data_IF_304429676899
#
_entry.id   IF_304429676899
#
_cell.length_a   1.000
_cell.length_b   1.000
_cell.length_c   1.000
_cell.angle_alpha   90.00
_cell.angle_beta   90.00
_cell.angle_gamma   90.00
#
_symmetry.space_group_name_H-M   'P 1'
#
loop_
_entity.id
_entity.type
_entity.pdbx_description
1 polymer ?
#
# COMPACT_ATOMS: atom_id res chain seq x y z
N UNK A 1 2.38 -12.50 1.80
CA UNK A 1 1.54 -12.25 0.86
C UNK A 1 3.12 -11.32 -0.08
N UNK A 2 2.78 -12.05 -1.40
CA UNK A 2 3.84 -11.42 -2.13
C UNK A 2 3.96 -10.03 -2.66
N UNK A 3 4.78 -9.29 -2.64
CA UNK A 3 4.42 -7.85 -2.81
C UNK A 3 5.85 -7.41 -3.75
N UNK A 4 5.64 -6.55 -4.55
CA UNK A 4 6.53 -6.15 -5.48
C UNK A 4 6.20 -4.27 -5.76
N UNK A 5 7.24 -3.39 -5.51
CA UNK A 5 7.10 -1.47 -5.63
C UNK A 5 8.31 -1.28 -6.36
N UNK A 6 7.34 -0.08 -7.22
CA UNK A 6 8.13 0.67 -8.18
C UNK A 6 7.61 2.32 -7.83
N UNK A 7 8.70 3.13 -7.90
CA UNK A 7 8.30 4.80 -7.39
C UNK A 7 7.60 4.82 -6.54
N UNK A 8 7.70 4.06 -5.46
CA UNK A 8 6.56 4.31 -4.48
C UNK A 8 5.35 3.73 -4.17
N UNK A 9 5.10 3.16 -5.70
CA UNK A 9 3.61 1.91 -5.39
C UNK A 9 4.25 0.57 -5.08
N UNK A 10 3.47 0.34 -4.25
CA UNK A 10 3.17 -0.96 -3.57
C UNK A 10 2.00 -1.95 -4.90
N UNK A 11 2.55 -3.05 -5.10
CA UNK A 11 1.68 -4.39 -5.78
C UNK A 11 1.64 -5.45 -5.22
N UNK A 12 0.18 -6.05 -4.76
CA UNK A 12 0.12 -7.14 -4.53
C UNK A 12 0.20 -8.05 -5.95
N UNK A 13 0.78 -9.03 -5.45
CA UNK A 13 0.72 -10.16 -6.61
C UNK A 13 0.49 -11.50 -5.74
N UNK A 14 -0.86 -11.77 -6.91
CA UNK A 14 -1.32 -13.53 -6.83
C UNK A 14 -1.14 -13.82 -7.76
N UNK A 15 -1.07 -15.40 -7.62
CA UNK A 15 -1.03 -16.39 -8.84
C UNK A 15 -2.25 -16.91 -9.37
N UNK A 16 -2.88 -16.81 -10.52
CA UNK A 16 -4.37 -17.19 -10.84
C UNK A 16 -3.41 -19.09 -11.68
N UNK A 17 -4.75 -20.14 -11.00
CA UNK A 17 -4.12 -20.92 -11.60
C UNK A 17 -4.90 -21.38 -12.63
N UNK A 18 -5.76 -20.49 -13.21
CA UNK A 18 -7.21 -20.80 -14.13
C UNK A 18 -6.20 -20.96 -15.53
N UNK A 19 -5.64 -19.62 -15.41
CA UNK A 19 -5.17 -18.71 -16.72
C UNK A 19 -3.25 -18.61 -16.94
N UNK A 20 -2.94 -19.58 -15.50
CA UNK A 20 -1.64 -20.00 -15.47
C UNK A 20 -0.13 -18.94 -15.37
N UNK A 21 -1.04 -17.50 -15.03
CA UNK A 21 -0.49 -15.86 -15.03
C UNK A 21 -0.38 -15.67 -13.57
N UNK A 22 0.92 -15.00 -13.19
CA UNK A 22 0.66 -13.85 -12.18
C UNK A 22 0.06 -12.60 -12.05
N UNK A 23 -1.45 -12.00 -11.43
CA UNK A 23 -1.81 -10.77 -11.34
C UNK A 23 -1.36 -10.04 -10.69
N UNK A 24 -0.80 -8.58 -10.74
CA UNK A 24 -0.24 -7.62 -10.03
C UNK A 24 -1.74 -6.51 -9.80
N UNK A 25 -1.58 -6.16 -8.83
CA UNK A 25 -2.61 -5.23 -8.49
C UNK A 25 -1.78 -4.07 -7.40
N UNK A 26 -2.10 -2.52 -7.86
CA UNK A 26 -1.30 -1.53 -7.30
C UNK A 26 -1.84 -1.18 -6.04
N UNK A 27 -1.44 -1.18 -4.48
CA UNK A 27 -2.42 -0.84 -3.45
C UNK A 27 -2.18 0.67 -3.30
N UNK A 28 -3.15 0.78 -1.98
CA UNK A 28 -2.99 2.39 -1.56
C UNK A 28 -3.58 3.71 -2.45
N UNK A 29 -3.86 3.29 -3.27
CA UNK A 29 -4.27 4.44 -4.50
C UNK A 29 -6.26 4.04 -4.54
N UNK A 30 -6.74 5.06 -4.98
CA UNK A 30 -7.87 4.64 -5.30
C UNK A 30 -8.34 4.03 -6.84
N UNK A 31 -7.97 4.25 -7.69
CA UNK A 31 -7.11 4.06 -9.31
C UNK A 31 -7.01 2.26 -9.11
N UNK A 32 -8.16 1.70 -9.77
CA UNK A 32 -7.75 0.18 -10.35
C UNK A 32 -6.54 -0.23 -11.19
N UNK A 33 -5.20 -0.01 -10.93
CA UNK A 33 -4.00 -0.32 -11.44
C UNK A 33 -3.72 -1.93 -11.75
N UNK A 34 -4.01 -2.46 -12.60
CA UNK A 34 -3.61 -3.80 -12.41
C UNK A 34 -3.05 -4.36 -13.80
N UNK A 35 -1.83 -5.17 -13.75
CA UNK A 35 -1.42 -6.17 -14.58
C UNK A 35 -1.35 -7.27 -14.64
N UNK A 36 -0.84 -8.12 -15.78
CA UNK A 36 -0.55 -9.32 -15.25
C UNK A 36 1.05 -10.42 -16.20
N UNK A 37 1.40 -10.94 -16.00
CA UNK A 37 2.13 -12.16 -16.43
C UNK A 37 2.32 -13.34 -16.27
N UNK A 38 3.00 -13.79 -17.13
CA UNK A 38 3.55 -15.54 -17.14
C UNK A 38 5.05 -16.08 -16.42
N UNK A 39 5.76 -14.68 -16.51
CA UNK A 39 7.32 -14.98 -15.85
C UNK A 39 7.29 -13.77 -15.11
N UNK A 40 8.37 -13.56 -13.75
CA UNK A 40 8.77 -12.91 -12.76
C UNK A 40 9.42 -12.11 -13.71
N UNK A 41 10.21 -11.69 -14.28
CA UNK A 41 10.83 -10.89 -15.33
C UNK A 41 10.13 -9.58 -16.04
N UNK A 42 8.89 -10.60 -16.85
CA UNK A 42 7.51 -9.85 -17.28
C UNK A 42 6.78 -9.10 -16.22
N UNK A 43 7.01 -9.91 -15.06
CA UNK A 43 6.12 -9.39 -14.04
C UNK A 43 6.61 -8.20 -13.34
N UNK A 44 7.85 -8.16 -13.74
CA UNK A 44 8.45 -6.84 -13.31
C UNK A 44 8.67 -5.58 -14.21
N UNK A 45 8.76 -5.72 -15.88
CA UNK A 45 8.64 -4.99 -16.28
C UNK A 45 7.13 -4.57 -16.56
N UNK A 46 5.83 -5.23 -16.32
CA UNK A 46 4.47 -4.86 -16.24
C UNK A 46 4.12 -4.05 -15.30
N UNK A 47 4.68 -4.20 -14.36
CA UNK A 47 4.47 -3.44 -13.04
C UNK A 47 5.62 -1.82 -13.62
N UNK A 48 6.60 -1.66 -13.98
CA UNK A 48 7.49 -0.38 -14.21
C UNK A 48 6.71 0.35 -15.50
N UNK A 49 5.75 -0.44 -16.34
CA UNK A 49 5.24 -0.14 -17.48
C UNK A 49 3.78 0.34 -16.78
N UNK A 50 2.79 -0.22 -15.94
CA UNK A 50 2.01 -0.05 -15.40
C UNK A 50 1.78 1.35 -14.96
N UNK A 51 2.85 1.86 -14.15
CA UNK A 51 3.41 3.14 -13.11
C UNK A 51 3.27 4.25 -13.92
N UNK A 52 4.16 3.58 -15.06
CA UNK A 52 4.65 4.94 -15.74
C UNK A 52 4.09 5.17 -16.78
N UNK A 53 2.58 4.49 -17.47
CA UNK A 53 1.38 4.84 -17.87
C UNK A 53 0.37 5.67 -17.13
N UNK A 54 0.39 5.49 -16.08
CA UNK A 54 -0.63 5.74 -14.98
C UNK A 54 0.06 7.02 -14.48
N UNK A 55 1.28 7.42 -14.55
CA UNK A 55 1.80 8.90 -14.26
C UNK A 55 2.16 9.64 -15.32
N UNK A 56 2.35 8.79 -16.60
CA UNK A 56 2.01 9.80 -17.28
C UNK A 56 0.42 10.28 -17.72
N UNK A 57 -0.63 9.33 -17.83
CA UNK A 57 -1.76 9.93 -17.76
C UNK A 57 -2.33 10.76 -17.08
N UNK A 58 -2.16 11.04 -15.83
CA UNK A 58 -1.95 11.85 -14.48
C UNK A 58 -1.33 13.14 -15.08
N UNK A 59 0.12 13.52 -16.02
CA UNK A 59 0.45 14.46 -16.45
C UNK A 59 -0.19 14.90 -17.37
N UNK A 60 -0.51 14.17 -18.28
CA UNK A 60 -1.19 14.77 -19.66
C UNK A 60 -2.88 15.54 -19.27
N UNK A 61 -3.58 14.74 -18.40
CA UNK A 61 -4.65 15.04 -17.87
C UNK A 61 -4.48 16.68 -17.02
N UNK A 62 -3.12 16.52 -16.61
CA UNK A 62 -2.77 17.97 -15.83
C UNK A 62 -3.19 17.76 -14.11
N UNK A 63 -3.63 16.26 -13.90
CA UNK A 63 -4.15 15.70 -12.54
C UNK A 63 -2.28 15.46 -11.39
N UNK A 64 -2.97 15.74 -10.33
CA UNK A 64 -1.86 15.34 -9.06
C UNK A 64 -2.01 13.65 -9.14
N UNK A 65 -1.03 12.36 -9.10
CA UNK A 65 -1.07 11.48 -9.18
C UNK A 65 -1.47 10.95 -7.98
N UNK A 66 -2.34 10.03 -7.33
CA UNK A 66 -2.75 9.64 -5.96
C UNK A 66 -1.13 9.14 -5.13
N UNK A 67 -1.39 9.69 -4.57
CA UNK A 67 0.23 9.65 -3.33
C UNK A 67 -0.78 8.75 -2.63
N UNK A 68 0.10 7.18 -2.61
CA UNK A 68 -0.14 6.15 -1.63
C UNK A 68 -0.53 6.30 -0.34
N UNK A 69 0.20 7.15 0.13
CA UNK A 69 -0.15 7.50 1.59
C UNK A 69 -0.08 9.28 1.85
N UNK A 70 -1.38 9.68 2.49
CA UNK A 70 -0.84 11.39 2.94
C UNK A 70 -0.64 11.23 4.09
N UNK A 71 0.63 10.19 4.86
CA UNK A 71 0.87 10.09 6.33
C UNK A 71 0.00 10.84 7.55
N UNK A 72 -1.80 10.55 7.00
CA UNK A 72 -2.53 11.02 7.54
C UNK A 72 -3.47 9.92 7.84
N UNK A 73 -3.76 8.78 9.34
CA UNK A 73 -4.52 7.33 9.05
C UNK A 73 -5.63 7.99 10.15
N UNK A 74 -6.44 7.93 9.54
CA UNK A 74 -7.97 8.37 10.42
C UNK A 74 -9.39 6.84 10.40
N UNK A 75 -8.91 6.63 11.82
CA UNK A 75 -9.21 5.54 12.19
C UNK A 75 -10.24 5.61 12.85
N UNK A 76 -11.60 4.78 12.70
CA UNK A 76 -12.92 4.94 13.62
C UNK A 76 -12.45 3.22 14.52
N UNK A 77 -12.53 3.01 15.68
CA UNK A 77 -11.56 2.19 16.50
C UNK A 77 -13.09 1.93 17.43
N UNK A 78 -13.41 1.22 18.12
CA UNK A 78 -14.28 0.93 19.44
C UNK A 78 -13.71 1.46 20.34
N UNK A 79 -14.54 1.76 21.37
CA UNK A 79 -14.19 2.81 22.35
C UNK A 79 -12.76 1.76 23.36
N UNK A 80 -13.59 0.52 23.93
CA UNK A 80 -12.55 -0.37 24.04
C UNK A 80 -11.06 -0.66 23.77
N UNK A 81 -10.78 -0.78 22.61
CA UNK A 81 -9.61 -0.25 21.43
C UNK A 81 -8.91 1.41 21.88
N UNK A 82 -9.52 2.33 21.40
CA UNK A 82 -9.27 3.36 22.19
C UNK A 82 -8.65 3.39 23.57
N UNK A 83 -9.73 3.11 24.43
CA UNK A 83 -8.88 3.29 25.52
C UNK A 83 -7.67 2.07 26.33
N UNK A 84 -7.62 1.07 25.44
CA UNK A 84 -6.52 0.28 25.90
C UNK A 84 -5.14 1.02 25.51
N UNK A 85 -5.49 1.82 23.87
CA UNK A 85 -4.12 2.08 23.11
C UNK A 85 -3.97 3.55 24.06
N UNK A 86 -4.58 4.30 24.45
CA UNK A 86 -4.43 5.58 24.81
C UNK A 86 -3.63 5.23 26.47
N UNK A 87 -4.38 3.98 26.92
CA UNK A 87 -3.31 3.80 28.40
C UNK A 87 -2.27 3.25 27.95
N UNK A 88 -1.99 2.63 27.36
CA UNK A 88 -0.47 2.15 26.86
C UNK A 88 0.44 2.93 26.15
N UNK A 89 0.11 4.18 25.66
CA UNK A 89 0.94 5.00 25.08
C UNK A 89 1.40 6.15 26.54
N UNK A 90 0.52 5.89 27.00
CA UNK A 90 1.04 6.86 28.42
C UNK A 90 1.80 6.52 29.51
N UNK A 91 1.68 4.97 29.15
CA UNK A 91 2.37 3.89 30.84
C UNK A 91 3.58 4.07 29.86
N UNK A 92 4.19 4.40 28.65
CA UNK A 92 5.35 4.59 28.07
C UNK A 92 5.49 5.47 27.78
N UNK A 93 5.01 6.85 28.16
CA UNK A 93 5.64 8.46 28.00
C UNK A 93 5.61 8.81 26.71
N UNK A 94 4.50 8.22 25.98
CA UNK A 94 4.31 8.54 24.53
C UNK A 94 3.25 9.12 24.23
N UNK A 95 2.87 10.06 23.41
CA UNK A 95 1.39 10.26 22.47
C UNK A 95 0.94 9.15 21.82
N UNK A 96 -0.48 9.66 22.02
CA UNK A 96 -0.92 7.69 21.22
C UNK A 96 -0.66 7.97 19.77
N UNK A 97 -0.43 8.97 19.34
CA UNK A 97 -0.01 8.84 17.47
C UNK A 97 1.53 8.26 17.39
N UNK A 98 2.46 8.89 18.62
CA UNK A 98 3.80 8.45 18.22
C UNK A 98 3.40 6.60 18.54
N UNK A 99 2.70 6.31 19.98
CA UNK A 99 2.59 5.09 20.36
C UNK A 99 1.95 4.11 19.13
N UNK A 100 1.18 4.84 18.36
CA UNK A 100 0.48 3.94 17.21
C UNK A 100 1.78 3.89 15.68
N UNK A 101 1.84 4.54 15.69
CA UNK A 101 3.12 4.72 14.80
C UNK A 101 4.02 3.72 14.79
N UNK A 102 4.41 3.39 15.96
CA UNK A 102 5.44 2.10 16.69
C UNK A 102 4.81 0.51 16.60
N UNK A 103 3.65 0.90 16.77
CA UNK A 103 3.04 -0.71 16.62
C UNK A 103 2.97 -0.62 14.43
N UNK A 104 2.41 0.05 14.65
CA UNK A 104 2.01 -0.08 12.97
C UNK A 104 3.75 -0.27 12.20
N UNK A 105 4.61 0.21 12.70
CA UNK A 105 5.76 -0.10 12.12
C UNK A 105 6.37 -1.25 12.35
N UNK A 106 6.18 -1.52 13.62
CA UNK A 106 6.34 -3.59 13.60
C UNK A 106 5.86 -4.54 13.02
N UNK A 107 3.84 -4.05 13.37
CA UNK A 107 2.84 -5.00 13.05
C UNK A 107 3.32 -5.06 10.81
N UNK A 108 3.92 -3.77 10.66
CA UNK A 108 3.74 -3.43 9.05
C UNK A 108 5.42 -4.18 8.51
N UNK A 109 5.59 -4.45 9.32
CA UNK A 109 7.21 -5.16 8.64
C UNK A 109 7.05 -6.18 8.19
N UNK A 110 7.11 -6.48 6.94
CA UNK A 110 6.52 -7.39 5.83
C UNK A 110 8.15 -8.50 5.69
#
# INVERSE_FOLDING_TARGET
>A
MNTMSHKGYVARIEYDERDDIFVGRILGIQSIIGFHARTVTQLCSELEKSIDDYLAECEEDGVEPEKPVSGRLLLRVPLEVHRKALIAAQTTGKSLNRWATEVLQRAAHV
#
